data_IF_009265989661
#
_entry.id   IF_009265989661
#
_cell.length_a   1.000
_cell.length_b   1.000
_cell.length_c   1.000
_cell.angle_alpha   90.00
_cell.angle_beta   90.00
_cell.angle_gamma   90.00
#
_symmetry.space_group_name_H-M   'P 1'
#
loop_
_entity.id
_entity.type
_entity.pdbx_description
1 polymer ?
#
# COMPACT_ATOMS: atom_id res chain seq x y z
N UNK A 1 -20.30 10.83 3.20
CA UNK A 1 -18.81 11.34 3.38
C UNK A 1 -18.12 10.73 1.97
N UNK A 2 -18.23 11.91 0.63
CA UNK A 2 -17.77 11.67 -0.45
C UNK A 2 -15.98 11.02 -0.67
N UNK A 3 -15.82 10.07 -0.13
CA UNK A 3 -14.43 9.04 -0.14
C UNK A 3 -14.18 9.62 -1.55
N UNK A 4 -12.42 10.34 -1.25
CA UNK A 4 -11.92 10.26 -3.22
C UNK A 4 -11.59 9.31 -3.73
N UNK A 5 -11.86 9.16 -5.43
CA UNK A 5 -11.73 8.65 -6.29
C UNK A 5 -10.37 7.97 -5.99
N UNK A 6 -10.37 6.52 -6.31
CA UNK A 6 -8.70 5.88 -6.47
C UNK A 6 -8.17 6.79 -7.09
N UNK A 7 -8.43 6.91 -8.48
CA UNK A 7 -7.49 7.88 -8.77
C UNK A 7 -7.20 9.43 -8.49
N UNK A 8 -7.47 9.90 -7.69
CA UNK A 8 -6.57 10.63 -7.00
C UNK A 8 -5.69 10.56 -5.96
N UNK A 9 -5.08 9.40 -6.01
CA UNK A 9 -4.35 8.80 -4.88
C UNK A 9 -2.91 8.63 -6.20
N UNK A 10 -2.94 8.45 -7.23
CA UNK A 10 -2.30 8.21 -8.62
C UNK A 10 -1.03 9.11 -8.17
N UNK A 11 -1.17 10.63 -7.50
CA UNK A 11 -0.23 11.70 -7.26
C UNK A 11 0.58 10.74 -5.92
N UNK A 12 0.18 9.97 -5.27
CA UNK A 12 0.92 9.73 -3.97
C UNK A 12 1.97 8.47 -3.94
N UNK A 13 1.32 7.82 -5.49
CA UNK A 13 2.33 6.36 -5.74
C UNK A 13 3.66 6.94 -5.14
N UNK A 14 4.56 7.98 -5.77
CA UNK A 14 6.24 8.08 -5.67
C UNK A 14 6.49 8.27 -4.09
N UNK A 15 5.53 8.94 -3.45
CA UNK A 15 5.25 8.47 -1.79
C UNK A 15 5.52 7.57 -1.68
N UNK A 16 4.63 6.61 -1.86
CA UNK A 16 4.68 4.61 -1.17
C UNK A 16 6.21 4.50 -1.36
N UNK A 17 6.59 4.79 -3.07
CA UNK A 17 7.98 4.41 -3.32
C UNK A 17 9.03 4.92 -2.16
N UNK A 18 8.99 5.75 -2.27
CA UNK A 18 10.09 6.64 -1.31
C UNK A 18 10.04 5.77 0.39
N UNK A 19 9.06 5.38 -0.11
CA UNK A 19 8.24 4.87 2.41
C UNK A 19 9.40 3.12 1.58
N UNK A 20 9.48 2.82 1.00
CA UNK A 20 10.17 1.29 0.57
C UNK A 20 11.72 1.48 0.11
N UNK A 21 12.03 2.49 -0.15
CA UNK A 21 13.32 2.72 -0.75
C UNK A 21 14.45 2.14 0.17
N UNK A 22 14.37 2.30 1.21
CA UNK A 22 15.54 1.26 2.54
C UNK A 22 15.43 -0.46 2.20
N UNK A 23 14.59 -1.15 1.67
CA UNK A 23 13.95 -1.79 0.92
C UNK A 23 14.05 -2.58 -0.36
N UNK A 24 14.88 -3.07 -0.90
CA UNK A 24 15.11 -3.66 -2.25
C UNK A 24 13.92 -3.67 -2.82
N UNK A 25 13.72 -5.48 -2.02
CA UNK A 25 13.04 -6.17 -2.46
C UNK A 25 11.63 -5.19 -2.60
N UNK A 26 11.07 -4.86 -1.18
CA UNK A 26 10.22 -4.31 -0.96
C UNK A 26 9.23 -3.43 -2.34
N UNK A 27 10.45 -2.38 -2.87
CA UNK A 27 10.51 -1.14 -3.62
C UNK A 27 10.55 -1.63 -4.79
N UNK A 28 10.75 -3.29 -5.02
CA UNK A 28 10.81 -3.88 -6.39
C UNK A 28 9.59 -4.02 -6.42
N UNK A 29 9.31 -4.96 -5.70
CA UNK A 29 7.84 -5.65 -5.44
C UNK A 29 6.86 -4.46 -5.87
N UNK A 30 6.44 -3.31 -4.85
CA UNK A 30 5.72 -2.23 -5.31
C UNK A 30 5.92 -1.87 -6.79
N UNK A 31 6.53 -1.70 -7.25
CA UNK A 31 7.37 -0.84 -8.72
C UNK A 31 6.47 -2.05 -10.14
N UNK A 32 6.17 -3.35 -9.62
CA UNK A 32 6.08 -4.06 -10.20
C UNK A 32 4.38 -4.58 -10.24
N UNK A 33 3.89 -3.90 -9.30
CA UNK A 33 2.51 -3.75 -9.13
C UNK A 33 1.86 -3.17 -10.48
N UNK A 34 0.51 -3.73 -11.02
CA UNK A 34 -0.58 -2.79 -11.60
C UNK A 34 -0.80 -1.32 -11.34
N UNK A 35 -0.68 -0.82 -11.96
CA UNK A 35 -1.33 0.97 -10.88
C UNK A 35 -2.39 0.55 -10.60
N UNK A 36 -3.06 -0.07 -11.03
CA UNK A 36 -4.92 -0.27 -10.03
C UNK A 36 -4.22 -0.61 -8.22
N UNK A 37 -3.72 -1.48 -8.26
CA UNK A 37 -2.74 -2.01 -6.57
C UNK A 37 -2.08 -0.61 -6.54
N UNK A 38 -0.70 -0.08 -7.01
CA UNK A 38 -0.42 1.05 -6.34
C UNK A 38 -1.00 2.11 -6.14
N UNK A 39 -2.30 2.77 -6.68
CA UNK A 39 -3.36 3.56 -5.52
C UNK A 39 -3.72 3.03 -5.09
N UNK A 40 -4.41 1.58 -4.49
CA UNK A 40 -5.39 0.91 -3.56
C UNK A 40 -4.32 1.03 -2.41
N UNK A 41 -2.49 0.89 -2.32
CA UNK A 41 -1.60 1.35 -1.49
C UNK A 41 -1.66 2.43 -1.07
N UNK A 42 -1.56 3.38 -1.48
CA UNK A 42 -1.24 4.98 -1.60
C UNK A 42 -2.94 5.43 -1.11
N UNK A 43 -3.87 5.54 -1.34
CA UNK A 43 -5.26 5.42 -1.01
C UNK A 43 -5.43 4.80 0.93
N UNK A 44 -4.72 3.51 0.83
CA UNK A 44 -4.61 2.74 1.99
C UNK A 44 -3.83 3.98 3.16
N UNK A 45 -2.69 4.28 2.42
CA UNK A 45 -1.78 4.55 3.62
C UNK A 45 -2.07 6.64 3.44
N UNK A 46 -2.10 7.14 2.57
CA UNK A 46 -2.69 8.93 2.09
C UNK A 46 -4.53 9.04 2.80
N UNK A 47 -4.98 8.29 2.44
CA UNK A 47 -6.63 8.48 3.04
C UNK A 47 -6.55 8.32 4.21
N UNK A 48 -5.59 7.60 5.16
CA UNK A 48 -5.73 8.02 6.57
C UNK A 48 -4.80 9.56 7.44
N UNK A 49 -5.96 10.22 8.27
CA UNK A 49 -5.69 11.59 8.28
C UNK A 49 -4.29 11.21 9.33
N UNK A 50 -4.54 10.55 10.28
CA UNK A 50 -4.15 10.38 12.04
C UNK A 50 -2.32 9.95 11.23
N UNK A 51 -1.41 10.70 11.52
CA UNK A 51 -0.13 10.13 11.50
C UNK A 51 0.24 8.35 11.92
N UNK A 52 -0.31 8.28 13.16
CA UNK A 52 -0.26 6.63 13.90
C UNK A 52 -1.12 6.01 12.79
N UNK A 53 -2.14 6.27 12.28
CA UNK A 53 -2.62 5.24 10.99
C UNK A 53 -1.83 4.80 10.43
N UNK A 54 -1.35 6.04 9.30
CA UNK A 54 -0.31 6.46 8.22
C UNK A 54 0.70 5.11 8.49
N UNK A 55 1.05 5.01 10.10
CA UNK A 55 2.71 4.58 10.20
C UNK A 55 2.26 3.03 10.30
N UNK A 56 0.82 2.72 11.24
CA UNK A 56 0.36 1.37 10.80
C UNK A 56 -0.02 0.61 9.75
N UNK A 57 -0.42 1.32 8.58
CA UNK A 57 -0.76 1.73 7.58
C UNK A 57 0.48 1.07 6.72
N UNK A 58 1.46 1.38 6.48
CA UNK A 58 2.16 1.28 6.03
C UNK A 58 3.67 0.00 6.85
N UNK A 59 3.22 0.16 8.10
CA UNK A 59 3.91 -1.93 8.44
C UNK A 59 3.41 -2.70 7.90
N UNK A 60 1.55 -2.85 7.74
CA UNK A 60 0.33 -3.70 7.16
C UNK A 60 1.31 -4.11 5.84
N UNK A 61 1.40 -2.90 4.81
CA UNK A 61 1.71 -3.02 3.61
C UNK A 61 2.85 -3.92 3.48
N UNK A 62 4.04 -3.33 4.60
CA UNK A 62 5.06 -4.20 4.46
C UNK A 62 5.01 -5.57 4.93
N UNK A 63 4.25 -6.21 6.26
CA UNK A 63 3.85 -7.54 6.05
C UNK A 63 3.37 -8.16 4.86
N UNK A 64 2.39 -7.30 4.69
CA UNK A 64 1.73 -8.26 3.46
C UNK A 64 2.10 -8.48 1.89
N UNK A 65 3.68 -7.76 1.74
CA UNK A 65 4.71 -7.73 0.39
C UNK A 65 5.51 -8.77 0.82
N UNK A 66 5.88 -9.14 2.26
CA UNK A 66 6.58 -9.73 2.30
C UNK A 66 6.47 -11.32 2.36
N UNK A 67 4.44 -11.39 2.96
CA UNK A 67 3.75 -12.77 2.57
C UNK A 67 3.69 -13.02 0.99
N UNK A 68 3.98 -12.15 0.31
CA UNK A 68 4.00 -11.99 -1.14
C UNK A 68 2.30 -12.05 -1.58
N UNK A 69 1.62 -11.38 -1.48
CA UNK A 69 0.77 -10.96 -1.46
C UNK A 69 0.42 -9.12 -2.07
N UNK A 70 -0.44 -8.88 -2.90
CA UNK A 70 -0.48 -7.67 -4.03
C UNK A 70 -1.49 -6.75 -3.29
N UNK A 71 -2.08 -7.25 -2.19
CA UNK A 71 -3.13 -6.56 -1.95
C UNK A 71 -3.88 -6.76 -0.58
N UNK A 72 -4.09 -5.98 0.60
CA UNK A 72 -4.43 -6.27 1.70
C UNK A 72 -5.41 -7.10 1.90
N UNK A 73 -6.36 -7.07 1.12
CA UNK A 73 -7.54 -8.22 0.88
C UNK A 73 -7.13 -9.75 0.36
N UNK A 74 -6.39 -9.39 -0.42
CA UNK A 74 -5.44 -10.88 -1.24
C UNK A 74 -4.81 -11.88 0.42
N UNK A 75 -4.15 -10.50 1.54
CA UNK A 75 -3.86 -11.20 2.74
C UNK A 75 -4.54 -11.67 3.74
N UNK A 76 -5.57 -10.55 3.56
CA UNK A 76 -6.58 -10.74 4.99
C UNK A 76 -8.03 -12.44 4.55
N UNK A 77 -7.74 -12.28 3.20
CA UNK A 77 -8.74 -13.82 2.69
C UNK A 77 -7.93 -14.83 2.19
N UNK A 78 -6.50 -15.37 3.10
CA UNK A 78 -5.48 -16.11 3.16
C UNK A 78 -6.62 -17.44 3.90
N UNK A 79 -6.42 -18.81 2.73
CA UNK A 79 -7.12 -19.83 4.05
C UNK A 79 -6.95 -20.15 5.30
N UNK A 80 -5.75 -19.46 5.93
CA UNK A 80 -5.01 -20.10 7.26
C UNK A 80 -4.97 -19.03 8.14
N UNK A 81 -5.86 -18.25 8.42
CA UNK A 81 -6.15 -16.89 9.32
C UNK A 81 -6.97 -17.91 10.75
#
# INVERSE_FOLDING_TARGET
MSTAPLSSFEKDIPAVAALLATDADLSAFFTDLTPGYQREWARFIFGAKAPATKQRHIEVMKTVFQAGYKSKRAYDSRPNK
#
